data_IF_837401119113
#
_entry.id   IF_837401119113
#
_cell.length_a   1.000
_cell.length_b   1.000
_cell.length_c   1.000
_cell.angle_alpha   90.00
_cell.angle_beta   90.00
_cell.angle_gamma   90.00
#
_symmetry.space_group_name_H-M   'P 1'
#
loop_
_entity.id
_entity.type
_entity.pdbx_description
1 polymer ?
#
# COMPACT_ATOMS: atom_id res chain seq x y z
N UNK A 1 -43.28 -78.02 19.50
CA UNK A 1 -43.96 -76.86 19.40
C UNK A 1 -44.60 -76.35 18.59
N UNK A 2 -45.83 -76.60 18.15
CA UNK A 2 -46.30 -76.21 16.75
C UNK A 2 -48.15 -76.17 17.20
N UNK A 3 -48.34 -75.02 16.35
CA UNK A 3 -49.68 -74.39 15.72
C UNK A 3 -49.97 -72.98 16.60
N UNK A 4 -50.79 -72.34 16.22
CA UNK A 4 -51.41 -71.68 15.23
C UNK A 4 -51.61 -69.93 15.07
N UNK A 5 -51.25 -69.46 14.09
CA UNK A 5 -51.93 -68.04 13.58
C UNK A 5 -53.74 -67.64 13.42
N UNK A 6 -53.97 -66.75 14.24
CA UNK A 6 -55.51 -66.23 13.42
C UNK A 6 -55.25 -65.11 12.71
N UNK A 7 -56.18 -64.78 12.26
CA UNK A 7 -56.62 -64.18 10.43
C UNK A 7 -56.79 -62.51 10.62
N UNK A 8 -56.82 -61.66 10.40
CA UNK A 8 -57.81 -60.66 9.53
C UNK A 8 -57.55 -59.16 9.83
N UNK A 9 -57.38 -58.13 9.35
CA UNK A 9 -58.15 -57.91 8.33
C UNK A 9 -57.21 -55.99 7.80
N UNK A 10 -57.47 -56.32 6.61
CA UNK A 10 -57.14 -54.58 6.24
C UNK A 10 -58.70 -53.97 6.13
N UNK A 11 -58.74 -52.45 6.26
CA UNK A 11 -59.06 -51.96 5.13
C UNK A 11 -58.40 -50.28 5.29
N UNK A 12 -58.50 -50.07 3.81
CA UNK A 12 -58.21 -48.84 3.08
C UNK A 12 -59.36 -47.66 2.64
N UNK A 13 -59.08 -46.34 2.59
CA UNK A 13 -58.14 -45.61 2.52
C UNK A 13 -58.94 -43.91 3.46
N UNK A 14 -58.18 -42.93 3.07
CA UNK A 14 -58.43 -41.70 2.43
C UNK A 14 -59.71 -40.99 3.90
N UNK A 15 -58.97 -40.14 4.98
CA UNK A 15 -59.17 -38.32 4.97
C UNK A 15 -58.03 -38.42 5.51
N UNK A 16 -58.05 -36.41 5.01
CA UNK A 16 -56.77 -35.95 4.82
C UNK A 16 -56.06 -35.51 6.37
N UNK A 17 -54.35 -34.37 6.53
CA UNK A 17 -54.40 -33.32 5.76
C UNK A 17 -53.46 -33.12 5.15
N UNK A 18 -53.28 -31.43 4.35
CA UNK A 18 -51.73 -31.25 3.93
C UNK A 18 -50.51 -31.21 4.71
N UNK A 19 -49.42 -31.39 3.68
CA UNK A 19 -48.45 -31.30 4.36
C UNK A 19 -48.03 -29.92 4.84
N UNK A 20 -47.66 -29.80 5.83
CA UNK A 20 -47.09 -28.44 6.50
C UNK A 20 -46.30 -27.34 5.92
N UNK A 21 -46.57 -26.12 5.77
CA UNK A 21 -45.68 -25.22 5.52
C UNK A 21 -44.25 -25.43 5.43
N UNK A 22 -43.17 -25.84 4.62
CA UNK A 22 -41.76 -25.88 5.07
C UNK A 22 -41.45 -24.24 5.57
N UNK A 23 -40.76 -23.83 6.83
CA UNK A 23 -40.02 -22.98 6.74
C UNK A 23 -39.24 -22.31 5.66
N UNK A 24 -38.79 -21.36 5.29
CA UNK A 24 -38.31 -20.21 4.50
C UNK A 24 -36.64 -20.39 4.98
N UNK A 25 -36.38 -21.01 4.33
CA UNK A 25 -34.77 -21.21 4.52
C UNK A 25 -34.08 -19.61 4.57
N UNK A 26 -33.90 -18.90 5.73
CA UNK A 26 -33.33 -17.53 5.66
C UNK A 26 -31.97 -17.81 4.35
N UNK A 27 -31.92 -16.51 3.51
CA UNK A 27 -30.72 -16.19 2.82
C UNK A 27 -30.14 -15.83 3.69
N UNK A 28 -28.66 -16.31 2.87
CA UNK A 28 -27.33 -16.07 4.00
C UNK A 28 -27.28 -14.24 3.30
N UNK A 29 -26.72 -13.79 4.97
CA UNK A 29 -25.99 -12.18 4.35
C UNK A 29 -25.47 -12.39 3.69
N UNK A 30 -26.08 -11.36 2.40
CA UNK A 30 -24.83 -10.79 1.83
C UNK A 30 -23.81 -10.22 2.25
N UNK A 31 -22.57 -10.99 1.79
CA UNK A 31 -21.36 -10.61 2.41
C UNK A 31 -21.01 -9.29 2.20
N UNK A 32 -21.79 -7.89 2.93
CA UNK A 32 -21.39 -6.51 2.18
C UNK A 32 -19.83 -6.17 2.82
N UNK A 33 -18.80 -6.28 2.04
CA UNK A 33 -17.60 -5.96 1.95
C UNK A 33 -17.69 -4.90 2.72
N UNK A 34 -17.38 -5.44 4.26
CA UNK A 34 -16.93 -3.87 5.30
C UNK A 34 -16.07 -2.89 4.39
N UNK A 35 -16.40 -1.77 3.88
CA UNK A 35 -15.48 -0.96 3.06
C UNK A 35 -14.52 -0.06 4.27
N UNK A 36 -13.72 -0.78 4.74
CA UNK A 36 -13.15 0.03 6.07
C UNK A 36 -12.34 1.17 5.61
N UNK A 37 -12.75 1.87 6.62
CA UNK A 37 -12.05 3.26 6.09
C UNK A 37 -10.86 3.48 5.74
N UNK A 38 -10.17 4.07 4.52
CA UNK A 38 -8.88 3.77 4.48
C UNK A 38 -7.86 4.11 5.79
N UNK A 39 -6.98 3.35 5.89
CA UNK A 39 -5.61 4.32 6.46
C UNK A 39 -4.63 4.77 6.28
N UNK A 40 -4.07 5.59 6.86
CA UNK A 40 -3.15 7.03 6.55
C UNK A 40 -2.46 6.39 5.19
N UNK A 41 -1.65 5.07 5.11
CA UNK A 41 -1.49 4.64 3.94
C UNK A 41 -1.91 4.80 2.63
N UNK A 42 -3.69 4.33 3.13
CA UNK A 42 -4.29 4.41 2.14
C UNK A 42 -4.78 5.97 1.45
N UNK A 43 -5.02 6.82 2.13
CA UNK A 43 -5.56 8.15 2.27
C UNK A 43 -4.13 8.60 1.27
N UNK A 44 -3.06 8.66 1.41
CA UNK A 44 -1.54 8.95 1.18
C UNK A 44 -1.37 8.04 -0.57
N UNK A 45 -1.57 6.97 -0.31
CA UNK A 45 -1.83 6.50 -2.21
C UNK A 45 -2.81 6.48 -2.79
N UNK A 46 -3.57 7.08 -2.46
CA UNK A 46 -5.17 7.43 -2.83
C UNK A 46 -4.81 8.63 -3.96
N UNK A 47 -4.18 9.75 -2.94
CA UNK A 47 -3.44 11.20 -3.52
C UNK A 47 -2.55 11.11 -4.69
N UNK A 48 -1.42 10.09 -3.86
CA UNK A 48 0.03 9.76 -4.98
C UNK A 48 -0.60 9.34 -6.38
N UNK A 49 -2.25 8.76 -6.32
CA UNK A 49 -2.73 8.19 -7.33
C UNK A 49 -3.68 9.06 -8.35
N UNK A 50 -4.06 10.71 -7.41
CA UNK A 50 -5.05 11.58 -8.12
C UNK A 50 -4.32 11.97 -10.01
N UNK A 51 -5.24 11.44 -10.41
CA UNK A 51 -4.73 12.17 -12.18
C UNK A 51 -3.84 10.92 -12.65
N UNK A 52 -3.40 9.98 -12.04
CA UNK A 52 -2.55 8.65 -12.49
C UNK A 52 -3.52 7.26 -13.02
N UNK A 53 -3.77 7.25 -14.09
CA UNK A 53 -4.35 5.81 -14.74
C UNK A 53 -3.70 4.69 -13.90
N UNK A 54 -2.53 4.36 -13.35
CA UNK A 54 -1.36 3.39 -12.99
C UNK A 54 -0.19 3.73 -12.31
N UNK A 55 -0.06 2.58 -11.32
CA UNK A 55 0.70 2.92 -9.93
C UNK A 55 2.09 2.90 -10.51
N UNK A 56 3.03 3.08 -10.66
CA UNK A 56 4.54 3.48 -11.88
C UNK A 56 5.51 4.12 -10.66
N UNK A 57 6.58 4.24 -11.24
CA UNK A 57 7.67 4.63 -10.20
C UNK A 57 7.49 6.38 -9.87
N UNK A 58 6.87 7.17 -10.68
CA UNK A 58 6.59 8.93 -10.72
C UNK A 58 5.73 8.48 -9.06
N UNK A 59 4.98 7.26 -9.48
CA UNK A 59 3.68 7.63 -8.18
C UNK A 59 4.28 7.09 -6.86
N UNK A 60 5.08 6.19 -7.00
CA UNK A 60 6.36 5.19 -5.68
C UNK A 60 6.88 6.75 -5.15
N UNK A 61 7.47 7.51 -5.83
CA UNK A 61 7.88 8.56 -5.31
C UNK A 61 7.40 9.87 -4.76
N UNK A 62 6.30 9.87 -5.43
CA UNK A 62 4.99 10.95 -4.92
C UNK A 62 3.98 10.75 -3.51
N UNK A 63 4.36 9.60 -3.98
CA UNK A 63 3.77 8.20 -2.14
C UNK A 63 4.82 8.77 -1.27
N UNK A 64 6.13 8.41 -1.29
CA UNK A 64 6.99 8.46 -0.66
C UNK A 64 7.54 10.08 0.09
N UNK A 65 7.01 10.97 -0.91
CA UNK A 65 7.10 12.30 -0.58
C UNK A 65 5.74 12.90 0.40
N UNK A 66 5.02 12.42 -0.03
CA UNK A 66 3.71 12.93 0.94
C UNK A 66 3.87 12.39 2.29
N UNK A 67 4.41 11.25 1.74
CA UNK A 67 4.45 10.28 3.58
C UNK A 67 5.59 11.05 3.96
N UNK A 68 6.83 11.77 4.00
CA UNK A 68 8.02 12.31 4.38
C UNK A 68 7.32 13.72 4.71
N UNK A 69 6.92 14.49 4.14
CA UNK A 69 6.23 15.87 4.04
C UNK A 69 5.43 15.66 5.45
N UNK A 70 4.80 14.98 5.12
CA UNK A 70 3.70 15.10 6.76
C UNK A 70 3.67 14.66 7.48
N UNK A 71 4.48 13.48 7.78
CA UNK A 71 5.28 12.85 8.97
C UNK A 71 6.52 12.72 9.36
N UNK A 72 7.14 13.04 8.73
CA UNK A 72 8.60 13.13 8.88
C UNK A 72 9.09 12.01 8.28
N UNK A 73 10.45 11.64 8.53
CA UNK A 73 11.21 10.31 7.85
C UNK A 73 11.19 9.01 8.51
N UNK A 74 11.44 8.97 10.03
CA UNK A 74 10.97 7.63 11.11
C UNK A 74 9.77 7.20 10.56
N UNK A 75 8.60 8.55 10.93
CA UNK A 75 7.51 7.91 10.52
C UNK A 75 6.41 7.44 9.18
N UNK A 76 7.68 7.88 8.16
CA UNK A 76 7.09 7.94 6.81
C UNK A 76 7.30 6.03 6.50
N UNK A 77 9.19 6.13 7.15
CA UNK A 77 9.60 4.73 6.73
C UNK A 77 8.58 3.87 7.24
N UNK A 78 8.34 4.22 8.59
CA UNK A 78 6.91 3.21 9.02
C UNK A 78 5.93 2.63 8.17
N UNK A 79 5.39 3.80 7.81
CA UNK A 79 4.13 4.03 6.74
C UNK A 79 4.32 3.08 5.56
N UNK A 80 5.22 3.81 4.93
CA UNK A 80 5.39 3.05 3.77
C UNK A 80 5.90 1.53 3.90
N UNK A 81 6.92 1.30 4.51
CA UNK A 81 7.21 -0.13 5.23
C UNK A 81 6.38 -1.28 4.99
N UNK A 82 4.86 -0.80 5.98
CA UNK A 82 3.99 -1.44 6.59
C UNK A 82 3.10 -1.43 5.43
N UNK A 83 2.54 -0.17 4.81
CA UNK A 83 1.74 -0.20 3.73
C UNK A 83 2.15 -0.96 2.39
N UNK A 84 3.10 -1.02 1.90
CA UNK A 84 3.86 -1.54 0.62
C UNK A 84 3.30 -3.25 0.75
N UNK A 85 4.42 -3.87 2.18
CA UNK A 85 4.24 -5.17 2.71
C UNK A 85 2.77 -5.99 2.81
N UNK A 86 1.54 -4.61 3.44
CA UNK A 86 0.52 -5.13 3.24
C UNK A 86 -0.31 -5.50 2.08
N UNK A 87 -0.03 -4.30 0.96
CA UNK A 87 -0.55 -4.18 -0.18
C UNK A 87 0.06 -5.56 -0.78
N UNK A 88 1.41 -5.78 -1.03
CA UNK A 88 2.05 -6.85 -1.65
C UNK A 88 1.36 -8.06 -1.18
N UNK A 89 1.14 -8.50 0.11
CA UNK A 89 0.79 -9.52 0.81
C UNK A 89 -0.96 -9.61 -0.01
N UNK A 90 -1.50 -8.76 0.40
CA UNK A 90 -3.32 -8.67 -0.37
C UNK A 90 -3.07 -8.89 -1.99
N UNK A 91 -2.13 -8.86 -2.38
CA UNK A 91 -1.93 -8.87 -4.23
C UNK A 91 -1.33 -10.21 -4.10
N UNK A 92 -1.24 -11.35 -3.17
CA UNK A 92 -0.76 -12.63 -3.30
C UNK A 92 1.21 -12.43 -3.60
N UNK A 93 1.69 -11.31 -3.73
CA UNK A 93 2.83 -11.39 -3.87
C UNK A 93 3.95 -10.42 -3.08
N UNK A 94 3.95 -11.07 -1.39
CA UNK A 94 4.69 -10.75 -0.54
C UNK A 94 6.37 -10.18 -0.90
N UNK A 95 6.83 -11.08 -1.94
CA UNK A 95 8.21 -11.64 -2.53
C UNK A 95 8.35 -9.66 -3.35
N UNK A 96 8.01 -9.32 -4.13
CA UNK A 96 7.84 -7.59 -4.07
C UNK A 96 8.00 -6.72 -3.25
N UNK A 97 8.06 -6.59 -1.53
CA UNK A 97 8.21 -5.88 -0.73
C UNK A 97 10.22 -6.22 -0.85
N UNK A 98 10.38 -4.96 -0.93
CA UNK A 98 11.68 -4.76 -0.37
C UNK A 98 12.53 -4.22 0.42
N UNK A 99 13.31 -4.39 1.35
CA UNK A 99 13.77 -3.53 2.58
C UNK A 99 14.62 -2.67 2.36
N UNK A 100 15.45 -2.79 1.40
CA UNK A 100 16.81 -1.96 1.47
C UNK A 100 16.48 -0.74 0.76
N UNK A 101 15.55 -1.52 -0.04
CA UNK A 101 14.72 -0.41 -1.89
C UNK A 101 13.90 0.32 -1.13
N UNK A 102 12.97 0.16 -0.61
CA UNK A 102 12.41 1.01 0.45
C UNK A 102 12.73 1.90 1.39
N UNK A 103 13.57 1.42 2.07
CA UNK A 103 14.59 2.44 2.86
C UNK A 103 15.31 2.99 2.22
N UNK A 104 15.97 3.18 1.03
CA UNK A 104 16.89 4.35 0.18
C UNK A 104 15.92 4.83 -0.09
N UNK A 105 15.03 4.24 -0.68
CA UNK A 105 14.24 5.34 -1.25
C UNK A 105 13.33 6.46 -0.52
N UNK A 106 12.95 5.96 0.80
CA UNK A 106 12.63 7.23 1.63
C UNK A 106 13.77 8.07 2.13
N UNK A 107 14.77 7.82 2.13
CA UNK A 107 15.58 8.24 3.17
C UNK A 107 16.50 9.74 1.59
N UNK A 108 16.41 9.32 0.35
CA UNK A 108 16.92 9.92 -0.79
C UNK A 108 15.80 10.70 -0.99
N UNK A 109 14.66 10.63 -0.96
CA UNK A 109 13.40 11.90 -0.73
C UNK A 109 13.73 13.01 0.04
N UNK A 110 13.94 12.30 1.26
CA UNK A 110 13.67 13.24 2.21
C UNK A 110 15.49 13.86 2.47
N UNK A 111 15.90 13.51 1.70
CA UNK A 111 17.54 14.59 1.62
C UNK A 111 17.11 15.55 0.56
N UNK A 112 16.59 15.13 -0.44
CA UNK A 112 16.37 16.14 -1.09
C UNK A 112 15.39 17.18 -0.80
N UNK A 113 14.48 16.72 -0.06
CA UNK A 113 13.25 17.69 0.45
C UNK A 113 13.76 18.39 1.12
N UNK A 114 14.45 18.19 2.01
CA UNK A 114 15.66 18.79 3.51
C UNK A 114 16.40 20.40 1.84
N UNK A 115 16.97 19.68 1.16
CA UNK A 115 17.78 20.18 0.82
C UNK A 115 16.80 21.33 -0.35
N UNK A 116 15.93 21.33 -0.77
CA UNK A 116 14.55 21.82 -1.75
C UNK A 116 13.68 23.05 -0.18
N UNK A 117 13.44 22.88 0.59
CA UNK A 117 13.13 23.51 1.48
C UNK A 117 14.35 24.78 2.59
N UNK A 118 15.56 24.60 1.94
CA UNK A 118 16.44 25.13 2.49
C UNK A 118 17.11 26.43 1.27
N UNK A 119 16.77 25.72 -0.28
CA UNK A 119 16.93 26.91 -1.83
C UNK A 119 15.40 27.51 -1.24
N UNK A 120 14.88 27.02 -1.12
CA UNK A 120 13.00 28.18 -0.64
C UNK A 120 13.59 29.34 0.08
N UNK A 121 14.66 29.91 0.39
CA UNK A 121 14.48 30.74 1.08
C UNK A 121 13.93 31.95 0.59
N UNK A 122 13.05 32.44 1.22
CA UNK A 122 11.84 33.45 0.12
C UNK A 122 12.82 35.05 -0.19
N UNK A 123 12.91 35.20 -1.63
CA UNK A 123 13.55 36.37 -1.93
C UNK A 123 11.98 36.70 -2.82
N UNK A 124 11.49 37.48 -1.95
CA UNK A 124 10.16 38.37 -2.14
C UNK A 124 8.64 37.66 -1.88
N UNK A 125 7.74 37.85 -0.59
CA UNK A 125 7.03 38.04 0.10
C UNK A 125 6.49 39.27 -1.06
N UNK A 126 5.80 38.73 -2.60
CA UNK A 126 4.42 39.37 -2.87
C UNK A 126 4.25 38.11 -4.07
N UNK A 127 3.25 37.53 -4.19
CA UNK A 127 2.12 37.48 -4.13
C UNK A 127 0.80 36.70 -3.50
N UNK A 128 -0.06 36.64 -2.68
CA UNK A 128 -0.94 36.49 -2.49
C UNK A 128 -2.18 36.21 -3.84
N UNK A 129 -2.19 34.92 -4.27
CA UNK A 129 -3.30 34.69 -5.23
C UNK A 129 -3.08 32.81 -4.16
N UNK A 130 -4.27 32.87 -3.35
CA UNK A 130 -4.91 31.34 -3.18
C UNK A 130 -4.87 30.83 -3.79
N UNK A 131 -4.81 30.47 -5.02
CA UNK A 131 -4.98 28.94 -5.54
C UNK A 131 -4.43 27.96 -4.83
N UNK A 132 -5.74 26.76 -4.34
CA UNK A 132 -5.31 26.10 -3.39
C UNK A 132 -4.17 25.49 -4.06
N UNK A 133 -3.01 25.63 -3.31
CA UNK A 133 -2.03 24.97 -4.32
C UNK A 133 -2.04 22.98 -3.52
N UNK A 134 -2.88 22.61 -4.94
CA UNK A 134 -3.08 20.86 -4.42
C UNK A 134 -1.70 20.56 -4.79
N UNK A 135 -1.56 19.40 -4.03
CA UNK A 135 -0.44 18.22 -3.27
C UNK A 135 0.23 17.97 -5.27
N UNK A 136 -0.33 17.87 -5.86
CA UNK A 136 -0.12 17.60 -7.08
C UNK A 136 1.31 18.82 -7.97
N UNK A 137 0.53 20.10 -7.72
CA UNK A 137 1.61 20.97 -8.43
C UNK A 137 2.56 21.07 -7.55
N UNK A 138 2.65 21.16 -6.42
CA UNK A 138 3.70 20.71 -5.08
C UNK A 138 4.63 19.91 -5.91
N UNK A 139 4.17 18.79 -5.72
CA UNK A 139 4.99 17.63 -6.05
C UNK A 139 5.51 17.55 -7.56
N UNK A 140 5.12 18.24 -8.57
CA UNK A 140 5.59 18.43 -9.45
C UNK A 140 6.54 19.37 -10.01
N UNK A 141 6.68 20.51 -8.94
CA UNK A 141 6.99 21.96 -8.70
C UNK A 141 8.80 20.98 -7.63
N UNK A 142 8.50 20.07 -7.07
CA UNK A 142 9.75 19.49 -6.52
C UNK A 142 10.03 18.40 -7.16
N UNK A 143 9.78 17.35 -8.40
CA UNK A 143 10.28 16.21 -9.28
C UNK A 143 10.83 17.23 -10.08
N UNK A 144 10.51 18.00 -10.96
CA UNK A 144 11.43 19.12 -11.93
C UNK A 144 12.50 19.17 -11.30
N UNK A 145 12.80 19.76 -9.96
CA UNK A 145 14.29 20.64 -9.39
C UNK A 145 15.10 19.27 -9.21
N UNK A 146 14.26 18.08 -8.71
CA UNK A 146 15.18 16.59 -8.69
C UNK A 146 14.68 15.65 -9.58
N UNK A 147 15.01 15.72 -10.65
CA UNK A 147 14.99 14.62 -11.55
C UNK A 147 15.46 13.28 -11.85
N UNK A 148 16.36 13.56 -10.93
CA UNK A 148 17.21 12.19 -10.38
C UNK A 148 16.25 11.32 -9.37
N UNK A 149 15.13 11.35 -8.95
CA UNK A 149 14.38 11.04 -7.92
C UNK A 149 13.55 9.82 -9.42
N UNK A 150 13.28 10.47 -10.53
CA UNK A 150 12.26 10.01 -11.44
C UNK A 150 13.22 8.98 -12.01
N UNK A 151 14.69 9.01 -12.12
CA UNK A 151 14.92 7.81 -12.30
C UNK A 151 15.31 6.58 -11.71
N UNK A 152 14.59 5.45 -12.21
CA UNK A 152 14.38 4.29 -11.49
C UNK A 152 15.82 3.41 -11.61
N UNK A 153 16.65 3.89 -11.89
CA UNK A 153 18.68 3.33 -11.63
C UNK A 153 19.08 3.83 -10.48
N UNK A 154 18.59 5.31 -10.37
CA UNK A 154 18.95 5.72 -9.70
C UNK A 154 19.83 5.09 -8.29
N UNK A 155 19.23 4.36 -7.39
CA UNK A 155 20.05 3.30 -6.66
C UNK A 155 21.05 2.50 -7.31
N UNK A 156 21.48 2.01 -8.65
CA UNK A 156 22.23 1.48 -8.85
C UNK A 156 23.63 2.34 -9.20
N UNK A 157 23.64 3.53 -8.74
CA UNK A 157 24.78 4.77 -8.18
C UNK A 157 25.43 4.31 -7.43
N UNK A 158 24.10 3.43 -6.49
CA UNK A 158 24.58 3.80 -4.66
C UNK A 158 24.92 1.89 -4.60
N UNK A 159 24.27 1.10 -5.17
CA UNK A 159 24.93 -0.20 -4.98
C UNK A 159 24.83 -1.47 -5.91
N UNK A 160 25.92 -2.42 -6.17
CA UNK A 160 25.82 -2.95 -6.92
C UNK A 160 24.73 -3.99 -7.14
N UNK A 161 24.41 -4.62 -8.40
CA UNK A 161 23.29 -5.35 -8.59
C UNK A 161 22.90 -6.40 -8.22
N UNK A 162 23.93 -7.13 -7.68
CA UNK A 162 24.09 -8.68 -6.79
C UNK A 162 23.65 -8.34 -5.40
N UNK A 163 24.18 -6.93 -5.28
CA UNK A 163 23.57 -6.67 -3.59
C UNK A 163 22.47 -6.58 -3.40
N UNK A 164 21.32 -5.73 -4.09
CA UNK A 164 19.96 -5.35 -4.23
C UNK A 164 19.31 -6.79 -4.66
N UNK A 165 20.00 -7.58 -5.44
CA UNK A 165 19.46 -8.73 -5.67
C UNK A 165 19.53 -9.79 -4.05
N UNK A 166 20.01 -9.46 -3.71
CA UNK A 166 20.20 -10.59 -2.12
C UNK A 166 19.19 -10.45 -1.20
N UNK A 167 18.76 -11.86 -1.02
CA UNK A 167 17.77 -12.18 0.39
C UNK A 167 17.88 -11.07 1.41
N UNK A 168 19.15 -11.17 1.91
CA UNK A 168 19.56 -10.00 2.96
C UNK A 168 18.56 -8.57 2.76
N UNK A 169 19.41 -8.26 1.67
CA UNK A 169 18.86 -6.72 0.91
C UNK A 169 17.33 -6.64 0.91
N UNK A 170 16.72 -7.73 0.45
CA UNK A 170 15.41 -7.75 0.38
C UNK A 170 14.59 -8.12 1.74
N UNK A 171 14.78 -8.42 2.99
CA UNK A 171 14.63 -8.85 4.56
C UNK A 171 15.17 -8.07 5.59
N UNK A 172 15.94 -7.32 4.81
CA UNK A 172 17.29 -6.26 5.86
C UNK A 172 17.79 -5.30 5.28
N UNK A 173 18.10 -3.90 6.01
CA UNK A 173 18.92 -3.09 5.28
C UNK A 173 20.23 -3.84 5.69
N UNK A 174 20.55 -3.20 4.02
CA UNK A 174 22.39 -2.82 3.50
C UNK A 174 22.36 -1.80 2.92
N UNK A 175 23.70 -1.44 3.66
CA UNK A 175 24.49 -0.30 3.32
C UNK A 175 25.26 -0.14 1.77
N UNK A 176 24.87 0.84 1.57
CA UNK A 176 25.25 1.24 0.11
C UNK A 176 26.86 0.74 -0.12
N UNK A 177 27.24 -0.21 -1.06
CA UNK A 177 28.73 -0.83 -1.66
C UNK A 177 29.31 -0.24 -2.39
N UNK A 178 28.72 0.69 -3.80
CA UNK A 178 29.53 1.42 -4.81
C UNK A 178 29.94 3.00 -4.27
N UNK A 179 28.84 3.97 -3.84
CA UNK A 179 29.00 5.08 -3.37
C UNK A 179 28.09 5.25 -2.24
N UNK A 180 28.47 5.83 -1.43
CA UNK A 180 27.27 6.39 -0.05
C UNK A 180 26.69 7.21 -0.54
N UNK A 181 25.59 7.18 0.57
CA UNK A 181 24.50 8.26 0.43
C UNK A 181 25.32 9.93 0.60
N UNK A 182 24.67 10.85 -0.07
CA UNK A 182 24.98 11.99 0.09
C UNK A 182 25.42 12.66 1.85
N UNK A 183 23.96 12.11 2.42
CA UNK A 183 24.34 12.17 3.99
C UNK A 183 25.26 11.85 5.09
N UNK A 184 25.67 10.54 4.88
CA UNK A 184 26.56 10.07 5.32
C UNK A 184 28.13 10.53 5.55
N UNK A 185 28.80 11.39 4.43
CA UNK A 185 29.87 12.26 4.90
C UNK A 185 28.97 13.37 5.82
N UNK A 186 28.13 13.34 6.05
CA UNK A 186 27.74 14.71 7.26
C UNK A 186 27.74 14.30 8.42
N UNK A 187 27.80 13.07 9.10
CA UNK A 187 27.97 12.06 10.19
C UNK A 187 29.48 11.81 10.27
N UNK A 188 30.70 12.34 9.71
CA UNK A 188 32.06 12.09 9.82
C UNK A 188 32.61 12.89 10.67
#
# INVERSE_FOLDING_TARGET
MTSPTPPSTSPDPADAPAPADTPDTPDAPDAQETQEAPDAFGLLLGEAMTGAERFGHRQHVRLTWLAVRRHGVDAALGLITDGIRRTAAKAGAPQKFHVTMTRAWVELVAHHLAAHHADAAPDFAEIEEIEEIDGFNEFDGFADRHPDLLDKELLARHYRPATLASEQARTAWVEPDLTPFPWADQLS
#
